data_IF_469109543844
#
_entry.id   IF_469109543844
#
_cell.length_a   1.000
_cell.length_b   1.000
_cell.length_c   1.000
_cell.angle_alpha   90.00
_cell.angle_beta   90.00
_cell.angle_gamma   90.00
#
_symmetry.space_group_name_H-M   'P 1'
#
loop_
_entity.id
_entity.type
_entity.pdbx_description
1 polymer ?
#
# COMPACT_ATOMS: atom_id res chain seq x y z
N UNK A 1 -1.15 17.98 24.26
CA UNK A 1 -1.39 16.07 23.30
C UNK A 1 -0.56 15.45 23.45
N UNK A 2 0.71 16.46 23.18
CA UNK A 2 2.35 15.56 23.25
C UNK A 2 2.96 15.86 24.62
N UNK A 3 3.68 15.14 25.04
CA UNK A 3 4.74 15.30 26.78
C UNK A 3 5.52 16.01 26.08
N UNK A 4 6.30 16.62 27.00
CA UNK A 4 7.62 17.68 27.27
C UNK A 4 9.21 16.87 26.22
N UNK A 5 8.77 15.78 26.94
CA UNK A 5 9.91 14.86 26.46
C UNK A 5 9.38 13.46 25.98
N UNK A 6 10.01 12.93 25.06
CA UNK A 6 9.35 12.01 24.20
C UNK A 6 11.15 10.83 24.39
N UNK A 7 10.69 9.26 24.74
CA UNK A 7 11.58 8.61 24.33
C UNK A 7 10.88 7.44 23.51
N UNK A 8 11.61 7.28 22.56
CA UNK A 8 11.16 5.56 21.10
C UNK A 8 12.19 5.27 21.82
N UNK A 9 11.51 3.44 22.47
CA UNK A 9 12.40 2.32 22.74
C UNK A 9 11.99 1.32 20.88
N UNK A 10 13.15 1.30 20.94
CA UNK A 10 13.64 0.28 19.33
C UNK A 10 13.97 -0.90 19.32
N UNK A 11 14.07 -1.96 19.36
CA UNK A 11 14.54 -2.99 19.70
C UNK A 11 14.88 -4.07 18.07
N UNK A 12 16.03 -4.29 17.67
CA UNK A 12 16.51 -4.67 16.27
C UNK A 12 16.33 -5.98 15.94
N UNK A 13 15.12 -6.04 15.09
CA UNK A 13 14.97 -7.18 14.47
C UNK A 13 15.65 -8.11 13.74
N UNK A 14 16.32 -7.14 12.65
CA UNK A 14 17.19 -7.55 11.50
C UNK A 14 18.53 -6.51 10.90
N UNK A 15 19.62 -7.07 10.63
CA UNK A 15 20.72 -6.34 10.02
C UNK A 15 20.19 -6.27 8.10
N UNK A 16 20.22 -5.49 7.89
CA UNK A 16 20.00 -4.83 6.38
C UNK A 16 21.07 -5.12 5.16
N UNK A 17 21.47 -5.67 4.28
CA UNK A 17 22.09 -5.76 3.36
C UNK A 17 23.20 -4.30 3.31
N UNK A 18 22.17 -3.32 2.72
CA UNK A 18 22.35 -1.97 2.38
C UNK A 18 20.96 -1.23 3.21
N UNK A 19 21.14 0.26 3.17
CA UNK A 19 20.01 0.84 2.87
C UNK A 19 19.21 1.38 1.66
N UNK A 20 18.65 2.57 1.64
CA UNK A 20 18.01 2.91 0.15
C UNK A 20 19.32 2.47 -0.91
N UNK A 21 19.76 2.60 -0.92
CA UNK A 21 21.10 2.50 -1.70
C UNK A 21 22.42 1.92 -1.21
N UNK A 22 23.06 1.23 -2.04
CA UNK A 22 23.88 0.14 -1.83
C UNK A 22 24.92 0.40 -0.74
N UNK A 23 25.77 1.81 -0.53
CA UNK A 23 26.06 2.18 -0.13
C UNK A 23 26.13 2.82 1.47
N UNK A 24 24.68 2.19 2.12
CA UNK A 24 24.27 2.93 3.21
C UNK A 24 24.10 1.95 3.80
N UNK A 25 24.92 1.20 5.36
CA UNK A 25 24.27 0.36 5.95
C UNK A 25 23.07 0.77 6.68
N UNK A 26 22.16 -0.96 7.15
CA UNK A 26 20.85 -0.07 7.44
C UNK A 26 20.53 -1.52 8.69
N UNK A 27 19.67 -1.44 9.05
CA UNK A 27 18.85 -2.32 9.98
C UNK A 27 17.24 -1.91 10.55
N UNK A 28 16.46 -3.08 10.12
CA UNK A 28 15.09 -3.06 10.66
C UNK A 28 14.75 -2.73 12.07
N UNK A 29 13.88 -2.13 13.04
CA UNK A 29 14.01 -1.94 14.23
C UNK A 29 12.40 -2.50 14.72
N UNK A 30 12.24 -2.44 15.44
CA UNK A 30 10.75 -2.68 15.72
C UNK A 30 10.51 -1.24 17.07
N UNK A 31 9.40 -1.12 17.37
CA UNK A 31 9.31 0.17 18.46
C UNK A 31 8.54 -1.06 19.30
N UNK A 32 9.39 -0.97 21.08
CA UNK A 32 9.10 -1.44 22.05
C UNK A 32 7.78 -0.59 22.67
N UNK A 33 6.51 -1.36 22.87
CA UNK A 33 5.09 -0.95 23.18
C UNK A 33 4.63 -1.84 24.46
N UNK A 34 4.97 -1.81 25.76
CA UNK A 34 4.31 -2.28 26.54
C UNK A 34 3.08 -2.90 26.23
N UNK A 35 2.25 -4.17 26.50
CA UNK A 35 1.41 -4.33 26.38
C UNK A 35 0.25 -4.05 25.09
N UNK A 36 0.79 -3.84 23.96
CA UNK A 36 0.30 -3.74 22.36
C UNK A 36 1.59 -5.24 21.69
N UNK A 37 0.67 -5.87 20.70
CA UNK A 37 0.98 -6.51 19.98
C UNK A 37 1.97 -5.87 18.72
N UNK A 38 2.64 -6.44 17.69
CA UNK A 38 3.10 -6.66 16.74
C UNK A 38 1.97 -6.15 15.56
N UNK A 39 1.47 -5.00 15.28
CA UNK A 39 0.80 -4.58 14.06
C UNK A 39 2.28 -4.61 13.47
N UNK A 40 1.25 -4.67 12.23
CA UNK A 40 2.66 -3.85 10.38
C UNK A 40 3.61 -4.56 9.90
N UNK A 41 4.38 -4.60 9.49
CA UNK A 41 5.34 -4.89 8.65
C UNK A 41 6.76 -5.82 9.84
N UNK A 42 6.54 -5.43 10.83
CA UNK A 42 7.32 -5.37 12.18
C UNK A 42 6.71 -6.66 12.76
N UNK A 43 5.69 -6.98 12.42
CA UNK A 43 4.87 -8.08 12.81
C UNK A 43 4.80 -9.33 11.93
N UNK A 44 5.35 -8.98 10.64
CA UNK A 44 5.13 -9.69 9.53
C UNK A 44 5.96 -11.47 9.36
N UNK A 45 5.56 -12.18 9.34
CA UNK A 45 6.31 -13.76 9.33
C UNK A 45 6.56 -13.94 7.77
N UNK A 46 7.85 -13.49 7.18
CA UNK A 46 8.10 -14.30 6.09
C UNK A 46 7.74 -15.58 5.66
N UNK A 47 7.67 -16.53 4.88
CA UNK A 47 7.08 -17.61 4.39
C UNK A 47 8.01 -18.31 3.96
N UNK A 48 8.45 -17.19 2.84
CA UNK A 48 9.56 -17.68 1.66
C UNK A 48 10.21 -16.71 1.05
N UNK A 49 11.08 -16.99 0.21
CA UNK A 49 11.61 -16.32 -0.44
C UNK A 49 13.09 -15.46 0.19
N UNK A 50 13.77 -14.83 -1.12
CA UNK A 50 14.71 -14.21 -0.50
C UNK A 50 14.59 -13.10 0.93
N UNK A 51 16.09 -12.96 1.66
CA UNK A 51 16.25 -11.48 2.53
C UNK A 51 15.41 -10.41 1.55
N UNK A 52 15.00 -9.84 2.50
CA UNK A 52 14.19 -8.54 2.80
C UNK A 52 15.33 -7.34 2.66
N UNK A 53 15.29 -6.35 1.41
CA UNK A 53 16.00 -5.59 1.46
C UNK A 53 14.93 -4.30 2.21
N UNK A 54 15.73 -2.76 2.52
CA UNK A 54 15.36 -1.81 2.95
C UNK A 54 14.21 -1.41 1.98
N UNK A 55 14.41 -1.25 0.70
CA UNK A 55 13.39 -0.86 -0.29
C UNK A 55 12.20 -1.64 0.16
N UNK A 56 12.60 -2.96 0.01
CA UNK A 56 11.25 -3.96 0.45
C UNK A 56 10.57 -3.84 1.48
N UNK A 57 10.95 -3.63 2.70
CA UNK A 57 10.30 -3.19 3.77
C UNK A 57 9.56 -1.90 3.55
N UNK A 58 9.71 -0.89 3.35
CA UNK A 58 9.20 -0.01 2.73
C UNK A 58 8.36 -0.03 1.69
N UNK A 59 8.02 -0.80 0.78
CA UNK A 59 7.38 -0.65 -0.03
C UNK A 59 5.93 -2.20 0.24
N UNK A 60 6.77 -2.86 1.46
CA UNK A 60 5.46 -3.89 1.64
C UNK A 60 4.60 -2.68 2.59
N UNK A 61 5.46 -2.28 3.55
CA UNK A 61 4.57 -1.56 4.67
C UNK A 61 4.20 -0.55 3.80
N UNK A 62 3.90 0.21 3.00
CA UNK A 62 3.11 1.07 2.04
C UNK A 62 2.54 0.19 1.24
N UNK A 63 2.41 -0.59 0.98
CA UNK A 63 0.84 -1.67 0.13
C UNK A 63 0.35 -1.95 1.01
N UNK A 64 0.55 -2.82 2.63
CA UNK A 64 -0.23 -2.92 3.38
C UNK A 64 -0.97 -2.43 3.62
N UNK A 65 -0.17 -1.24 4.20
CA UNK A 65 -0.84 0.24 4.68
C UNK A 65 -2.35 0.27 3.24
N UNK A 66 -2.07 0.68 1.99
CA UNK A 66 -2.88 1.25 1.35
C UNK A 66 -3.93 0.10 1.11
N UNK A 67 -4.00 -1.27 0.83
CA UNK A 67 -4.74 -2.31 1.17
C UNK A 67 -5.48 -2.44 2.23
N UNK A 68 -5.28 -2.36 3.62
CA UNK A 68 -5.73 -2.19 4.50
C UNK A 68 -6.95 -1.11 4.89
N UNK A 69 -6.28 0.15 4.09
CA UNK A 69 -7.24 1.00 4.43
C UNK A 69 -8.54 1.00 3.98
N UNK A 70 -8.73 0.06 3.13
CA UNK A 70 -9.94 -0.35 2.47
C UNK A 70 -11.00 -1.58 3.31
N UNK A 71 -11.79 -1.36 3.47
CA UNK A 71 -12.78 -2.40 4.22
C UNK A 71 -13.13 -4.14 3.32
N UNK A 72 -13.71 -3.75 2.52
CA UNK A 72 -13.71 -4.32 1.14
C UNK A 72 -12.27 -5.52 0.59
N UNK A 73 -12.76 -6.53 0.43
CA UNK A 73 -11.28 -7.41 -0.35
C UNK A 73 -10.91 -6.39 -1.70
N UNK A 74 -9.15 -6.05 -1.33
CA UNK A 74 -8.49 -4.76 -2.05
C UNK A 74 -7.08 -5.65 -2.35
N UNK A 75 -6.81 -5.39 -3.51
CA UNK A 75 -5.36 -5.36 -3.75
C UNK A 75 -5.15 -4.25 -4.40
N UNK A 76 -3.44 -3.94 -3.68
CA UNK A 76 -2.37 -2.89 -3.93
C UNK A 76 -1.29 -3.32 -4.42
N UNK A 77 -0.91 -2.47 -5.80
CA UNK A 77 0.33 -2.82 -6.02
C UNK A 77 1.16 -1.58 -5.81
N UNK A 78 2.39 -1.29 -5.02
CA UNK A 78 2.85 -0.74 -4.78
C UNK A 78 4.53 -0.71 -5.67
N UNK A 79 5.06 0.31 -6.14
CA UNK A 79 6.29 0.44 -6.13
C UNK A 79 6.88 1.76 -6.04
N UNK A 80 8.08 1.41 -5.15
CA UNK A 80 8.76 3.15 -4.66
C UNK A 80 7.82 4.07 -3.93
N UNK A 81 7.34 3.09 -2.88
CA UNK A 81 6.02 3.87 -2.23
C UNK A 81 4.85 4.69 -2.20
N UNK A 82 4.45 4.39 -3.93
CA UNK A 82 3.19 4.59 -4.34
C UNK A 82 3.02 3.74 -4.82
N UNK A 83 1.12 3.98 -4.94
CA UNK A 83 0.04 2.35 -5.57
C UNK A 83 0.01 3.05 -7.46
N UNK A 84 0.96 2.18 -7.95
CA UNK A 84 0.73 1.80 -9.39
C UNK A 84 -0.80 1.09 -10.11
N UNK A 85 -1.12 0.41 -8.63
CA UNK A 85 -2.37 -0.21 -9.47
C UNK A 85 -3.11 -0.36 -7.80
N UNK A 86 -4.19 -0.18 -7.87
CA UNK A 86 -5.09 -0.12 -6.34
C UNK A 86 -6.70 -0.95 -7.24
N UNK A 87 -7.32 -1.36 -6.66
CA UNK A 87 -8.82 -1.75 -6.60
C UNK A 87 -9.24 -3.17 -5.85
N UNK A 88 -10.83 -2.70 -5.41
CA UNK A 88 -11.39 -3.74 -4.40
C UNK A 88 -12.76 -3.66 -5.32
N UNK A 89 -12.61 -5.52 -4.96
CA UNK A 89 -13.72 -6.31 -5.74
C UNK A 89 -14.29 -7.38 -4.42
N UNK A 90 -15.36 -7.76 -4.81
CA UNK A 90 -16.08 -9.03 -4.11
C UNK A 90 -15.08 -10.67 -4.46
N UNK A 91 -14.60 -10.38 -5.81
CA UNK A 91 -13.96 -11.70 -6.11
C UNK A 91 -12.49 -10.90 -6.25
N UNK A 92 -11.10 -11.37 -5.29
CA UNK A 92 -9.71 -11.04 -5.45
C UNK A 92 -8.75 -11.30 -6.38
N UNK A 93 -9.49 -12.25 -7.40
CA UNK A 93 -8.86 -12.27 -8.67
C UNK A 93 -8.91 -11.07 -9.71
N UNK A 94 -10.66 -10.99 -10.05
CA UNK A 94 -11.06 -9.58 -10.67
C UNK A 94 -10.47 -8.20 -9.97
N UNK A 95 -10.36 -7.97 -8.75
CA UNK A 95 -9.66 -6.93 -7.99
C UNK A 95 -7.89 -7.22 -8.22
N UNK A 96 -7.14 -8.32 -8.25
CA UNK A 96 -6.04 -8.01 -8.79
C UNK A 96 -5.73 -7.84 -9.98
N UNK A 97 -6.58 -8.06 -11.05
CA UNK A 97 -6.89 -8.13 -12.95
C UNK A 97 -7.13 -6.54 -12.95
N UNK A 98 -8.04 -6.07 -12.26
CA UNK A 98 -8.06 -4.42 -12.07
C UNK A 98 -7.12 -3.30 -11.78
N UNK A 99 -6.43 -3.68 -10.31
CA UNK A 99 -5.45 -3.26 -9.80
C UNK A 99 -4.18 -3.31 -10.86
N UNK A 100 -4.13 -4.58 -11.66
CA UNK A 100 -2.81 -4.51 -12.45
C UNK A 100 -2.84 -3.51 -13.48
N UNK A 101 -4.21 -3.40 -14.20
CA UNK A 101 -4.83 -2.84 -15.32
C UNK A 101 -4.43 -1.36 -15.07
N UNK A 102 -4.20 -0.67 -13.78
CA UNK A 102 -3.62 0.59 -13.43
C UNK A 102 -2.66 1.33 -14.05
N UNK A 103 -1.81 -0.02 -14.14
CA UNK A 103 -0.19 0.63 -14.91
C UNK A 103 0.38 -0.59 -14.80
N UNK A 104 -0.07 -1.34 -15.90
CA UNK A 104 0.84 -2.91 -15.93
C UNK A 104 2.08 -2.71 -15.97
N UNK A 105 2.89 -1.48 -16.43
CA UNK A 105 4.15 -1.19 -17.01
C UNK A 105 5.07 -0.98 -15.72
N UNK A 106 4.26 -0.16 -14.42
CA UNK A 106 5.05 0.50 -13.34
C UNK A 106 5.08 -1.01 -12.43
N UNK A 107 4.02 -1.75 -12.72
CA UNK A 107 3.66 -3.11 -11.44
C UNK A 107 4.89 -4.04 -11.56
N UNK A 108 5.64 -4.10 -12.85
CA UNK A 108 6.38 -5.04 -12.93
C UNK A 108 7.25 -5.29 -11.89
N UNK A 109 7.98 -5.97 -11.06
CA UNK A 109 8.85 -5.54 -9.99
C UNK A 109 8.08 -4.85 -8.72
N UNK A 110 7.00 -4.87 -8.79
CA UNK A 110 6.38 -3.87 -7.71
C UNK A 110 6.45 -5.00 -6.85
N UNK A 111 5.31 -4.64 -5.56
CA UNK A 111 4.86 -5.53 -4.52
C UNK A 111 3.28 -5.66 -4.34
N UNK A 112 3.00 -6.74 -3.95
CA UNK A 112 1.39 -6.85 -4.57
C UNK A 112 0.85 -6.84 -2.68
N UNK A 113 0.02 -6.24 -2.30
CA UNK A 113 -0.84 -6.54 -0.87
C UNK A 113 -1.95 -6.85 -1.25
N UNK A 114 -2.62 -7.84 -0.39
CA UNK A 114 -3.77 -8.08 0.04
C UNK A 114 -4.26 -7.75 1.39
N UNK A 115 -6.04 -7.50 1.92
CA UNK A 115 -6.41 -7.00 2.65
C UNK A 115 -7.08 -8.39 3.42
N UNK A 116 -7.14 -9.38 2.36
CA UNK A 116 -7.78 -10.51 2.78
C UNK A 116 -6.94 -11.67 1.99
N UNK A 117 -7.21 -13.12 2.66
CA UNK A 117 -6.56 -14.13 2.25
C UNK A 117 -6.83 -14.37 0.62
N UNK A 118 -5.10 -15.03 0.31
CA UNK A 118 -4.94 -15.03 -0.85
C UNK A 118 -5.23 -16.34 -1.62
N UNK A 119 -6.41 -16.93 -2.56
CA UNK A 119 -6.62 -17.83 -2.75
C UNK A 119 -6.16 -18.48 -3.71
N UNK A 120 -6.19 -19.59 -4.71
CA UNK A 120 -5.93 -20.03 -5.83
C UNK A 120 -5.59 -19.42 -7.24
N UNK A 121 -6.99 -18.66 -7.42
CA UNK A 121 -7.56 -18.13 -8.04
C UNK A 121 -6.47 -16.79 -8.69
N UNK A 122 -6.64 -16.55 -7.40
CA UNK A 122 -5.98 -15.05 -7.75
C UNK A 122 -4.46 -15.26 -7.31
N UNK A 123 -3.60 -15.99 -6.56
CA UNK A 123 -2.10 -16.64 -6.71
C UNK A 123 -2.25 -16.83 -8.47
N UNK A 124 -3.20 -17.28 -9.08
CA UNK A 124 -2.71 -17.63 -10.59
C UNK A 124 -2.41 -16.60 -11.47
N UNK A 125 -3.43 -15.42 -10.84
CA UNK A 125 -3.26 -14.29 -11.88
C UNK A 125 -2.05 -13.65 -11.40
N UNK A 126 -1.67 -13.58 -10.28
CA UNK A 126 -0.56 -12.90 -9.80
C UNK A 126 0.63 -13.91 -10.68
N UNK A 127 0.81 -15.17 -10.31
CA UNK A 127 1.73 -15.63 -10.84
C UNK A 127 2.06 -15.75 -12.23
N UNK A 128 1.39 -15.00 -13.13
CA UNK A 128 1.86 -14.32 -14.74
C UNK A 128 2.85 -13.32 -14.57
N UNK A 129 2.67 -12.40 -13.46
CA UNK A 129 3.53 -11.32 -13.62
C UNK A 129 4.84 -11.21 -12.48
N UNK A 130 5.97 -10.59 -12.67
CA UNK A 130 7.43 -10.44 -12.04
C UNK A 130 6.67 -9.58 -10.80
N UNK A 131 7.00 -9.92 -9.37
CA UNK A 131 7.21 -9.27 -8.15
C UNK A 131 7.96 -9.63 -7.58
N UNK A 132 8.63 -8.44 -6.70
CA UNK A 132 9.86 -8.55 -5.67
C UNK A 132 9.24 -9.51 -4.63
N UNK A 133 7.65 -8.78 -3.92
CA UNK A 133 6.91 -9.35 -2.82
C UNK A 133 5.72 -9.25 -3.34
N UNK A 134 5.05 -10.58 -2.04
CA UNK A 134 3.41 -10.58 -1.95
C UNK A 134 3.36 -10.18 -0.28
N UNK A 135 2.44 -9.66 -0.04
CA UNK A 135 1.93 -9.60 1.32
C UNK A 135 0.66 -9.90 1.50
N UNK A 136 0.17 -10.97 2.34
CA UNK A 136 -1.54 -11.06 2.96
C UNK A 136 -1.99 -11.58 3.99
N UNK A 137 -2.70 -11.19 4.75
CA UNK A 137 -3.23 -12.07 6.27
C UNK A 137 -2.88 -13.44 6.07
N UNK A 138 -3.30 -14.34 5.26
CA UNK A 138 -3.08 -15.68 4.82
C UNK A 138 -3.23 -16.29 3.42
N UNK A 139 -2.38 -17.64 3.32
CA UNK A 139 -3.24 -18.02 1.65
C UNK A 139 -3.76 -19.33 1.94
N UNK A 140 -4.60 -19.61 1.23
CA UNK A 140 -4.74 -20.87 0.65
C UNK A 140 -3.57 -21.97 0.07
N UNK A 141 -3.07 -23.11 1.04
CA UNK A 141 -2.09 -24.21 0.81
C UNK A 141 -1.96 -24.47 -0.85
N UNK A 142 -2.68 -24.16 -1.46
CA UNK A 142 -2.72 -24.85 -3.43
C UNK A 142 -1.83 -23.20 -3.78
N UNK A 143 -2.54 -21.96 -3.32
CA UNK A 143 -1.78 -20.94 -3.48
C UNK A 143 -0.68 -20.45 -3.14
N UNK A 144 -0.57 -21.32 -2.10
CA UNK A 144 0.91 -20.98 -1.25
C UNK A 144 2.03 -21.79 -2.00
N UNK A 145 1.58 -23.20 -2.39
CA UNK A 145 2.45 -23.97 -3.47
C UNK A 145 2.68 -23.55 -4.92
N UNK A 146 1.77 -22.52 -4.79
CA UNK A 146 1.54 -22.24 -6.44
C UNK A 146 2.83 -21.11 -6.77
N UNK A 147 2.89 -19.85 -5.87
CA UNK A 147 3.34 -19.04 -5.40
C UNK A 147 4.92 -19.26 -5.19
N UNK A 148 4.85 -20.15 -4.32
CA UNK A 148 6.43 -20.85 -3.95
C UNK A 148 7.30 -21.38 -4.97
N UNK A 149 6.66 -21.55 -5.77
CA UNK A 149 7.66 -21.97 -7.58
C UNK A 149 8.49 -21.15 -8.01
N UNK A 150 8.23 -19.73 -7.66
CA UNK A 150 8.86 -18.41 -7.95
C UNK A 150 9.76 -18.15 -6.57
N UNK A 151 11.11 -19.37 -6.88
CA UNK A 151 11.93 -19.09 -5.66
C UNK A 151 13.00 -17.73 -4.85
N UNK A 152 12.58 -16.57 -6.15
CA UNK A 152 12.73 -15.74 -5.38
C UNK A 152 12.08 -14.65 -4.68
N UNK A 153 10.89 -14.55 -4.93
CA UNK A 153 9.51 -13.77 -4.52
C UNK A 153 9.55 -14.27 -3.19
N UNK A 154 9.34 -13.15 -2.35
CA UNK A 154 9.10 -12.90 -0.94
C UNK A 154 8.04 -12.71 -0.78
N UNK A 155 7.37 -13.84 0.18
CA UNK A 155 6.02 -14.28 0.22
C UNK A 155 5.78 -14.02 2.21
N UNK A 156 4.69 -13.18 2.47
CA UNK A 156 4.55 -12.63 4.02
C UNK A 156 3.66 -12.78 3.99
N UNK A 157 3.15 -13.24 5.31
CA UNK A 157 2.05 -12.88 6.15
C UNK A 157 2.10 -11.83 7.16
N UNK A 158 1.09 -11.05 7.07
CA UNK A 158 1.32 -9.77 7.72
C UNK A 158 -0.59 -9.51 8.02
N UNK A 159 -0.71 -9.19 9.60
CA UNK A 159 -2.28 -8.86 9.78
C UNK A 159 -2.03 -7.17 10.35
N UNK A 160 -2.77 -6.59 9.43
CA UNK A 160 -3.23 -5.40 10.25
C UNK A 160 -3.87 -5.03 11.06
N UNK A 161 -4.04 -5.23 12.15
CA UNK A 161 -5.06 -4.95 12.75
C UNK A 161 -5.41 -3.75 13.30
N UNK A 162 -6.50 -3.04 13.16
CA UNK A 162 -6.54 -1.48 13.56
C UNK A 162 -5.70 -0.35 13.77
N UNK A 163 -5.51 0.33 13.42
CA UNK A 163 -4.30 1.13 14.20
C UNK A 163 -4.95 1.51 15.44
N UNK A 164 -4.29 1.78 16.49
CA UNK A 164 -4.59 2.55 17.88
C UNK A 164 -3.97 4.09 17.20
N UNK A 165 -4.31 5.04 17.85
CA UNK A 165 -3.48 6.35 17.32
C UNK A 165 -2.16 6.24 17.69
N UNK A 166 -1.48 6.30 16.67
CA UNK A 166 0.00 5.98 16.65
C UNK A 166 0.50 6.99 15.85
N UNK A 167 1.61 7.19 16.61
CA UNK A 167 2.40 8.60 16.43
C UNK A 167 3.21 8.04 14.88
N UNK A 168 3.33 8.89 14.17
CA UNK A 168 4.13 8.83 13.06
C UNK A 168 5.30 10.19 13.32
N UNK A 169 6.12 9.87 13.11
CA UNK A 169 7.72 10.15 13.00
C UNK A 169 8.28 10.57 11.62
N UNK A 170 8.77 11.81 11.47
CA UNK A 170 9.51 12.26 10.36
C UNK A 170 10.86 12.45 10.98
N UNK A 171 11.97 12.60 10.54
CA UNK A 171 13.23 12.72 10.60
C UNK A 171 13.44 14.58 10.19
N UNK A 172 13.86 15.18 10.71
CA UNK A 172 14.15 16.13 10.29
C UNK A 172 15.77 16.25 10.78
N UNK A 173 16.80 17.32 10.38
CA UNK A 173 18.45 17.26 10.69
C UNK A 173 17.94 18.07 12.13
N UNK A 174 18.71 17.47 12.94
CA UNK A 174 18.46 17.62 14.58
C UNK A 174 17.41 17.14 15.32
N UNK A 175 16.27 16.43 15.43
CA UNK A 175 15.61 16.18 15.65
C UNK A 175 14.12 15.71 14.71
N UNK A 176 12.84 15.38 15.41
CA UNK A 176 12.13 14.67 14.53
C UNK A 176 10.85 15.78 14.62
N UNK A 177 9.89 15.85 14.11
CA UNK A 177 8.45 15.69 13.77
C UNK A 177 7.23 14.99 14.17
N UNK A 178 6.76 14.78 15.25
CA UNK A 178 5.54 13.94 15.62
C UNK A 178 4.04 14.38 15.48
N UNK A 179 3.54 13.44 14.55
CA UNK A 179 2.12 13.81 14.50
C UNK A 179 1.28 12.58 15.02
N UNK A 180 0.12 12.28 14.83
CA UNK A 180 -1.23 11.47 14.76
C UNK A 180 -1.15 11.05 13.47
N UNK A 181 -1.05 9.80 13.61
CA UNK A 181 -1.49 8.58 11.71
C UNK A 181 -2.71 9.40 11.14
N UNK A 182 -2.82 9.81 10.12
CA UNK A 182 -3.45 9.62 9.64
C UNK A 182 -4.70 8.45 9.33
N UNK A 183 -5.43 8.84 9.90
CA UNK A 183 -6.87 7.96 10.28
C UNK A 183 -8.08 8.19 9.58
N UNK A 184 -8.31 9.33 8.23
CA UNK A 184 -9.06 9.27 7.89
C UNK A 184 -10.56 8.92 7.81
N UNK A 185 -11.36 8.82 8.31
CA UNK A 185 -12.69 7.96 8.35
C UNK A 185 -12.84 7.59 7.11
N UNK A 186 -13.54 5.73 7.50
CA UNK A 186 -14.38 6.09 6.24
C UNK A 186 -15.68 6.69 5.57
N UNK A 187 -16.44 7.48 6.35
CA UNK A 187 -17.59 8.42 6.64
C UNK A 187 -17.27 9.57 6.40
N UNK A 188 -17.13 10.16 4.66
CA UNK A 188 -16.89 11.42 4.67
C UNK A 188 -17.64 11.73 4.33
N UNK A 189 -18.30 12.79 4.59
CA UNK A 189 -19.64 13.77 4.31
C UNK A 189 -19.39 14.60 2.91
N UNK A 190 -19.73 14.19 2.03
CA UNK A 190 -19.35 14.89 0.63
C UNK A 190 -20.50 16.00 0.34
N UNK A 191 -20.21 17.16 -0.26
CA UNK A 191 -21.04 18.29 -0.39
C UNK A 191 -21.11 18.43 -2.03
N UNK A 192 -21.64 17.95 -2.71
CA UNK A 192 -21.67 18.87 -3.93
C UNK A 192 -22.02 20.31 -3.84
N UNK A 193 -20.97 20.70 -5.07
CA UNK A 193 -20.83 22.44 -5.20
C UNK A 193 -21.15 22.73 -6.41
N UNK A 194 -21.46 21.58 -7.30
CA UNK A 194 -22.63 21.81 -8.64
C UNK A 194 -24.09 21.61 -8.74
N UNK A 195 -24.08 22.17 -9.79
CA UNK A 195 -25.59 21.35 -9.85
C UNK A 195 -26.41 20.15 -10.41
N UNK A 196 -25.20 19.78 -10.96
CA UNK A 196 -25.26 17.75 -10.89
C UNK A 196 -24.81 17.34 -9.93
N UNK A 197 -26.01 16.99 -9.61
CA UNK A 197 -25.61 15.43 -8.19
C UNK A 197 -24.71 14.37 -8.96
N UNK A 198 -24.05 13.87 -8.20
CA UNK A 198 -23.23 12.61 -8.47
C UNK A 198 -24.21 11.41 -8.44
N UNK A 199 -24.02 10.54 -9.29
CA UNK A 199 -24.98 8.91 -9.39
C UNK A 199 -24.17 8.10 -7.99
N UNK A 200 -24.98 7.19 -7.31
CA UNK A 200 -24.37 6.11 -6.06
C UNK A 200 -23.13 5.44 -6.74
N UNK A 201 -23.39 5.16 -7.76
CA UNK A 201 -21.74 4.71 -8.45
C UNK A 201 -20.56 5.56 -8.37
N UNK A 202 -20.90 6.87 -8.82
CA UNK A 202 -19.79 7.86 -9.12
C UNK A 202 -19.46 8.29 -7.22
N UNK A 203 -20.87 8.76 -6.94
CA UNK A 203 -20.43 8.62 -5.04
C UNK A 203 -19.52 7.17 -4.55
N UNK A 204 -19.70 6.26 -4.50
CA UNK A 204 -19.23 5.57 -4.44
C UNK A 204 -17.14 5.20 -4.68
N UNK A 205 -17.34 5.28 -6.35
CA UNK A 205 -15.85 5.84 -6.66
C UNK A 205 -15.29 6.80 -6.60
N UNK A 206 -16.15 8.12 -6.03
CA UNK A 206 -15.37 9.45 -5.36
C UNK A 206 -14.71 8.97 -4.06
N UNK A 207 -15.17 8.46 -2.60
CA UNK A 207 -15.04 7.94 -1.97
C UNK A 207 -14.33 6.77 -2.02
N UNK A 208 -13.81 6.07 -2.94
CA UNK A 208 -13.01 5.32 -3.14
C UNK A 208 -11.16 6.07 -3.63
N UNK A 209 -11.90 7.09 -4.61
CA UNK A 209 -10.23 7.86 -5.20
C UNK A 209 -10.00 8.53 -3.50
N UNK A 210 -10.84 9.20 -2.85
CA UNK A 210 -10.54 9.85 -1.51
C UNK A 210 -9.42 9.28 -0.82
N UNK A 211 -10.03 8.06 -0.42
CA UNK A 211 -9.60 7.41 0.36
C UNK A 211 -7.68 6.87 -0.21
N UNK A 212 -7.77 6.20 -1.87
CA UNK A 212 -6.45 5.97 -1.95
C UNK A 212 -5.61 7.26 -2.43
N UNK A 213 -6.28 8.45 -2.35
CA UNK A 213 -5.01 9.61 -2.51
C UNK A 213 -4.51 9.93 -1.47
N UNK A 214 -4.81 9.56 -0.46
CA UNK A 214 -3.87 9.34 0.67
C UNK A 214 -2.67 8.87 0.50
N UNK A 215 -2.79 7.44 0.15
CA UNK A 215 -1.46 7.00 -0.39
C UNK A 215 -0.72 7.32 -1.13
N UNK A 216 -0.48 7.93 -2.03
CA UNK A 216 0.00 8.88 -2.99
C UNK A 216 0.86 10.19 -2.72
N UNK A 217 1.98 10.28 -3.12
CA UNK A 217 2.86 11.31 -2.52
C UNK A 217 2.38 12.66 -3.22
N UNK A 218 1.99 13.73 -2.42
CA UNK A 218 1.47 14.90 -2.69
C UNK A 218 2.84 16.11 -3.38
N UNK A 219 2.15 16.64 -4.60
CA UNK A 219 0.39 16.84 -4.60
C UNK A 219 0.57 15.50 -5.37
N UNK A 220 -0.94 15.03 -5.07
CA UNK A 220 -1.58 13.65 -5.40
C UNK A 220 -2.83 14.28 -6.35
N UNK A 221 -3.11 13.16 -7.81
CA UNK A 221 -4.29 13.16 -8.86
C UNK A 221 -4.56 11.77 -8.55
N UNK A 222 -5.35 10.96 -8.21
CA UNK A 222 -6.20 9.78 -8.58
C UNK A 222 -7.25 9.79 -9.40
N UNK A 223 -7.05 9.21 -10.60
CA UNK A 223 -8.20 8.56 -11.36
C UNK A 223 -9.07 7.42 -11.10
N UNK A 224 -10.27 7.14 -10.59
CA UNK A 224 -10.65 6.00 -10.23
C UNK A 224 -12.10 5.71 -11.17
N UNK A 225 -12.30 4.32 -11.32
CA UNK A 225 -13.56 3.99 -11.51
C UNK A 225 -13.83 2.57 -11.45
N UNK A 226 -15.30 2.21 -11.10
CA UNK A 226 -15.81 0.85 -10.53
C UNK A 226 -14.90 0.27 -9.60
N UNK A 227 -14.49 0.88 -8.53
CA UNK A 227 -13.53 1.17 -7.48
C UNK A 227 -12.14 0.75 -8.13
N UNK A 228 -11.22 0.70 -9.42
CA UNK A 228 -9.77 0.64 -9.35
C UNK A 228 -9.83 2.14 -9.77
N UNK A 229 -8.34 2.40 -9.49
CA UNK A 229 -7.24 3.25 -9.98
C UNK A 229 -7.32 2.71 -11.41
N UNK A 230 -7.55 4.18 -12.36
CA UNK A 230 -6.80 4.39 -13.53
C UNK A 230 -5.73 4.98 -14.17
N UNK A 231 -5.60 5.66 -12.96
CA UNK A 231 -4.19 6.68 -13.17
C UNK A 231 -4.27 7.40 -11.94
N UNK A 232 -2.59 7.66 -11.84
CA UNK A 232 -2.01 8.36 -10.98
C UNK A 232 -1.00 9.81 -11.09
N UNK A 233 -1.11 10.43 -10.66
CA UNK A 233 -0.20 11.86 -10.84
C UNK A 233 0.77 11.93 -8.86
N UNK A 234 1.69 11.18 -9.21
CA UNK A 234 2.63 11.36 -7.92
C UNK A 234 3.64 12.08 -7.63
N UNK A 235 4.00 13.08 -6.50
CA UNK A 235 5.06 13.58 -6.02
C UNK A 235 5.52 15.03 -6.85
N UNK A 236 4.71 15.53 -7.90
CA UNK A 236 4.88 16.96 -8.27
C UNK A 236 4.57 18.05 -7.83
N UNK A 237 5.79 18.65 -7.82
CA UNK A 237 5.42 20.28 -7.49
C UNK A 237 4.48 21.25 -7.64
N UNK A 238 4.05 20.82 -8.82
CA UNK A 238 2.71 21.59 -9.63
C UNK A 238 2.00 20.70 -9.58
N UNK A 239 0.61 20.99 -9.11
CA UNK A 239 -0.42 20.14 -9.52
C UNK A 239 -1.21 19.44 -10.51
N UNK A 240 -1.16 20.74 -11.28
CA UNK A 240 -1.36 20.96 -13.14
C UNK A 240 -0.91 19.35 -13.85
N UNK A 241 0.76 19.22 -13.18
CA UNK A 241 1.51 18.17 -13.96
C UNK A 241 1.17 16.78 -13.05
N UNK A 242 0.44 17.15 -11.60
CA UNK A 242 0.29 15.61 -11.28
C UNK A 242 -1.26 15.35 -12.15
N UNK A 243 -2.09 16.43 -12.51
CA UNK A 243 -3.46 15.95 -13.36
C UNK A 243 -2.97 14.96 -14.63
N UNK A 244 -2.23 16.07 -15.22
CA UNK A 244 -1.76 15.47 -16.88
C UNK A 244 -0.84 13.93 -16.47
N UNK A 245 -0.11 13.90 -15.90
CA UNK A 245 0.40 13.09 -15.33
C UNK A 245 -0.69 11.46 -15.50
N UNK A 246 -1.84 11.90 -14.48
CA UNK A 246 -3.06 11.12 -14.21
C UNK A 246 -3.99 10.66 -15.41
N UNK A 247 -3.99 11.58 -15.92
CA UNK A 247 -4.40 11.56 -16.74
C UNK A 247 -3.99 10.72 -17.96
N UNK A 248 -2.53 11.00 -18.23
CA UNK A 248 -1.94 10.43 -19.36
C UNK A 248 -2.00 8.44 -18.94
N UNK A 249 -1.67 8.04 -17.81
CA UNK A 249 -1.82 6.57 -17.28
C UNK A 249 -2.94 6.37 -17.56
N UNK A 250 -4.08 6.76 -17.31
CA UNK A 250 -5.46 6.45 -17.38
C UNK A 250 -5.90 6.76 -18.60
N UNK A 251 -5.21 7.31 -19.87
CA UNK A 251 -5.61 7.22 -20.94
C UNK A 251 -6.97 7.44 -21.60
N UNK A 252 -7.74 7.02 -22.48
CA UNK A 252 -9.71 6.53 -23.01
C UNK A 252 -10.03 6.48 -21.77
N UNK A 253 -9.76 5.42 -20.74
CA UNK A 253 -10.75 4.83 -19.66
C UNK A 253 -10.89 6.11 -18.60
N UNK A 254 -10.28 7.15 -18.81
CA UNK A 254 -10.56 8.35 -18.18
C UNK A 254 -11.96 9.24 -18.56
N UNK A 255 -12.46 9.22 -19.64
CA UNK A 255 -13.35 9.30 -20.53
C UNK A 255 -15.28 8.29 -19.87
#
# INVERSE_FOLDING_TARGET
KFPQEMTIALKKLQGLTYGENPHQQAAFYREEVIGKGEPGIAGATQISGKPLSYNNILDIDGALRTACDFSAPTIAVIKHTNPCGLASHGDLAEAYRRALAGDPVSAFGGIVASNTKIDLATAQEISKTHFDAIVAPDYDEDALSLLKRKRDLRILSAVVKGAPTTLDFRRVSGGFLAQTSDSTAEDVTLRPVTERQPTPEETRDLLFAWRAVKHVKSNAIVLAKDLALLGMGAGQPSRVDSVEIALKKAGDRSR
#
